data_IF_011136514395
#
_entry.id   IF_011136514395
#
_cell.length_a   1.000
_cell.length_b   1.000
_cell.length_c   1.000
_cell.angle_alpha   90.00
_cell.angle_beta   90.00
_cell.angle_gamma   90.00
#
_symmetry.space_group_name_H-M   'P 1'
#
loop_
_entity.id
_entity.type
_entity.pdbx_description
1 polymer ?
#
# COMPACT_ATOMS: atom_id res chain seq x y z
N UNK A 1 15.46 20.78 -19.09
CA UNK A 1 14.51 19.30 -19.10
C UNK A 1 15.18 18.45 -17.65
N UNK A 2 16.42 18.58 -17.21
CA UNK A 2 17.03 18.22 -15.37
C UNK A 2 16.06 19.31 -14.82
N UNK A 3 15.12 20.03 -14.57
CA UNK A 3 15.06 21.13 -13.68
C UNK A 3 13.40 20.22 -13.48
N UNK A 4 12.56 19.35 -14.19
CA UNK A 4 11.24 18.96 -13.99
C UNK A 4 11.28 17.20 -13.70
N UNK A 5 12.07 16.85 -12.58
CA UNK A 5 12.94 15.26 -12.54
C UNK A 5 13.42 15.43 -11.20
N UNK A 6 13.08 14.35 -10.18
CA UNK A 6 13.34 13.77 -9.06
C UNK A 6 13.77 13.01 -8.81
N UNK A 7 15.06 12.12 -8.60
CA UNK A 7 15.37 10.78 -8.52
C UNK A 7 15.85 10.44 -6.84
N UNK A 8 15.12 9.34 -6.54
CA UNK A 8 15.30 9.21 -5.31
C UNK A 8 14.68 7.29 -5.50
N UNK A 9 16.00 6.47 -4.60
CA UNK A 9 15.65 5.67 -4.38
C UNK A 9 15.15 4.72 -5.25
N UNK A 10 15.91 4.74 -6.59
CA UNK A 10 15.86 4.32 -8.21
C UNK A 10 14.09 4.36 -8.80
N UNK A 11 13.89 5.52 -7.90
CA UNK A 11 12.36 6.11 -8.27
C UNK A 11 12.26 7.24 -9.24
N UNK A 12 12.21 7.42 -10.45
CA UNK A 12 12.48 8.93 -11.21
C UNK A 12 10.58 9.26 -11.34
N UNK A 13 11.04 10.60 -10.91
CA UNK A 13 9.33 11.05 -11.04
C UNK A 13 9.88 12.26 -11.73
N UNK A 14 8.82 12.17 -12.96
CA UNK A 14 9.26 12.88 -13.77
C UNK A 14 7.43 14.06 -14.16
N UNK A 15 7.85 15.09 -13.81
CA UNK A 15 6.86 16.52 -13.93
C UNK A 15 6.29 17.46 -14.76
N UNK A 16 7.46 17.26 -15.92
CA UNK A 16 7.50 17.92 -16.93
C UNK A 16 6.37 18.54 -17.96
N UNK A 17 5.01 17.43 -17.49
CA UNK A 17 4.32 17.69 -18.46
C UNK A 17 2.46 18.37 -17.55
N UNK A 18 3.35 18.56 -16.14
CA UNK A 18 2.53 19.59 -15.18
C UNK A 18 1.86 21.10 -15.88
N UNK A 19 1.19 21.35 -15.66
CA UNK A 19 1.21 22.73 -16.36
C UNK A 19 1.20 23.90 -14.57
N UNK A 20 2.65 24.05 -14.49
CA UNK A 20 2.76 24.77 -13.29
C UNK A 20 4.27 25.35 -13.88
N UNK A 21 4.10 26.68 -13.68
CA UNK A 21 5.20 27.46 -14.30
C UNK A 21 5.99 27.36 -13.48
N UNK A 22 8.03 27.97 -13.20
CA UNK A 22 8.47 27.77 -12.36
C UNK A 22 8.81 29.03 -10.95
N UNK A 23 7.98 29.66 -11.47
CA UNK A 23 7.06 30.35 -10.48
C UNK A 23 5.91 30.03 -9.80
N UNK A 24 5.40 29.18 -10.20
CA UNK A 24 3.88 28.76 -9.17
C UNK A 24 4.66 27.44 -8.15
N UNK A 25 5.76 26.70 -9.17
CA UNK A 25 6.06 25.94 -8.29
C UNK A 25 7.30 25.94 -7.11
N UNK A 26 7.88 27.34 -7.21
CA UNK A 26 8.40 27.68 -6.09
C UNK A 26 7.71 28.43 -4.84
N UNK A 27 6.26 28.76 -5.48
CA UNK A 27 5.31 29.23 -4.59
C UNK A 27 4.59 28.39 -3.65
N UNK A 28 4.74 26.69 -4.31
CA UNK A 28 3.98 25.71 -3.66
C UNK A 28 5.20 24.94 -2.97
N UNK A 29 6.37 25.25 -3.03
CA UNK A 29 7.59 24.91 -2.28
C UNK A 29 7.97 25.51 -0.95
N UNK A 30 7.65 27.05 -1.08
CA UNK A 30 7.69 27.83 0.08
C UNK A 30 6.33 27.55 0.84
N UNK A 31 5.37 27.76 0.40
CA UNK A 31 4.18 27.36 1.14
C UNK A 31 4.55 25.73 1.80
N UNK A 32 4.52 24.57 0.93
CA UNK A 32 5.29 23.42 1.99
C UNK A 32 6.09 23.71 3.21
N UNK A 33 7.27 24.43 3.00
CA UNK A 33 8.01 24.59 3.83
C UNK A 33 7.39 25.63 5.01
N UNK A 34 6.43 26.42 4.59
CA UNK A 34 5.87 27.66 5.69
C UNK A 34 4.83 26.68 6.54
N UNK A 35 4.23 25.51 5.75
CA UNK A 35 3.23 24.76 6.34
C UNK A 35 3.84 23.52 7.22
N UNK A 36 5.09 23.35 7.29
CA UNK A 36 6.12 22.35 7.89
C UNK A 36 5.53 21.35 7.60
N UNK A 37 5.42 20.29 6.05
CA UNK A 37 5.06 19.56 5.67
C UNK A 37 5.70 18.34 6.02
N UNK A 38 7.17 18.39 5.43
CA UNK A 38 8.00 16.93 6.32
C UNK A 38 7.81 17.03 7.76
N UNK A 39 8.12 17.83 8.41
CA UNK A 39 7.75 17.81 9.86
C UNK A 39 6.25 17.06 10.10
N UNK A 40 5.25 17.50 9.98
CA UNK A 40 3.86 17.07 9.50
C UNK A 40 3.81 15.42 9.34
N UNK A 41 4.84 14.92 8.20
CA UNK A 41 4.59 13.47 7.36
C UNK A 41 5.38 12.74 8.72
N UNK A 42 6.55 13.53 9.26
CA UNK A 42 7.42 13.00 10.34
C UNK A 42 6.90 12.51 11.52
N UNK A 43 6.11 13.26 11.85
CA UNK A 43 4.73 12.76 13.30
C UNK A 43 4.31 12.00 12.97
N UNK A 44 3.43 12.00 11.58
CA UNK A 44 2.47 10.56 10.98
C UNK A 44 3.35 9.49 11.23
N UNK A 45 4.30 9.77 10.66
CA UNK A 45 5.28 8.21 10.72
C UNK A 45 5.26 7.33 12.40
N UNK A 46 5.52 8.42 13.24
CA UNK A 46 5.41 8.44 14.29
C UNK A 46 4.54 8.09 15.33
N UNK A 47 3.37 7.98 14.29
CA UNK A 47 1.97 7.62 14.88
C UNK A 47 1.13 8.84 15.83
N UNK A 48 1.91 10.11 15.10
CA UNK A 48 1.16 11.03 16.03
C UNK A 48 -0.67 11.39 15.48
N UNK A 49 -1.50 11.37 16.04
CA UNK A 49 -3.26 11.40 15.06
C UNK A 49 -3.00 12.56 14.27
N UNK A 50 -3.32 12.43 13.20
CA UNK A 50 -3.37 12.90 12.32
C UNK A 50 -4.86 13.08 11.51
N UNK A 51 -5.64 12.49 11.77
CA UNK A 51 -7.03 12.48 11.61
C UNK A 51 -7.74 13.35 12.84
N UNK A 52 -8.14 14.40 13.06
CA UNK A 52 -8.48 14.74 14.07
C UNK A 52 -9.84 14.43 14.64
N UNK A 53 -10.49 14.67 13.23
CA UNK A 53 -12.18 14.54 13.16
C UNK A 53 -12.20 13.19 13.81
N UNK A 54 -11.67 12.29 13.39
CA UNK A 54 -11.82 10.75 13.89
C UNK A 54 -11.27 10.01 14.99
N UNK A 55 -10.11 11.37 15.43
CA UNK A 55 -9.50 11.02 16.95
C UNK A 55 -8.17 9.99 16.32
N UNK A 56 -8.13 9.44 14.76
CA UNK A 56 -7.32 8.23 14.32
C UNK A 56 -5.58 8.92 13.88
N UNK A 57 -5.01 7.84 14.16
CA UNK A 57 -3.21 7.68 13.91
C UNK A 57 -3.27 7.54 12.12
N UNK A 58 -2.65 7.30 11.42
CA UNK A 58 -2.45 7.05 9.69
C UNK A 58 -1.62 6.33 9.74
N UNK A 59 -1.24 4.60 9.68
CA UNK A 59 -0.40 3.72 10.26
C UNK A 59 0.03 3.34 9.08
N UNK A 60 -0.34 3.43 7.82
CA UNK A 60 0.32 2.98 6.30
C UNK A 60 1.73 2.97 6.40
N UNK A 61 2.29 3.87 7.08
CA UNK A 61 3.86 3.70 7.51
C UNK A 61 4.30 2.81 7.88
N UNK A 62 3.51 2.52 8.89
CA UNK A 62 3.94 0.88 9.82
C UNK A 62 4.01 -0.52 8.78
N UNK A 63 3.01 -0.37 8.01
CA UNK A 63 2.62 -1.68 7.48
C UNK A 63 4.13 -2.12 6.38
N UNK A 64 4.95 -1.33 6.55
CA UNK A 64 6.00 -0.90 5.51
C UNK A 64 7.21 -0.74 6.12
N UNK A 65 7.19 -0.40 7.53
CA UNK A 65 8.44 -0.27 8.35
C UNK A 65 9.02 -2.13 8.68
N UNK A 66 9.65 -2.06 8.70
CA UNK A 66 10.31 -3.44 9.06
C UNK A 66 11.03 -3.16 10.85
N UNK A 67 11.44 -1.95 10.97
CA UNK A 67 11.92 -1.33 12.25
C UNK A 67 10.41 -2.23 13.63
N UNK A 68 11.38 -2.99 14.55
CA UNK A 68 10.77 -2.75 15.75
C UNK A 68 10.47 -1.78 16.10
N UNK A 69 10.42 -0.60 16.10
CA UNK A 69 10.42 0.80 16.90
C UNK A 69 9.45 1.61 15.91
N UNK A 70 9.12 1.32 15.25
CA UNK A 70 7.83 1.80 14.27
C UNK A 70 6.41 1.56 14.88
N UNK A 71 5.40 2.17 15.00
CA UNK A 71 4.19 2.22 15.44
C UNK A 71 3.39 1.07 15.22
N UNK A 72 3.32 0.55 16.54
CA UNK A 72 2.67 -0.67 16.37
C UNK A 72 2.75 -1.80 16.00
N UNK A 73 4.41 -2.18 15.84
CA UNK A 73 4.94 -3.04 15.30
C UNK A 73 4.73 -4.53 15.19
N UNK A 74 4.99 -4.64 16.34
CA UNK A 74 4.09 -6.17 17.10
C UNK A 74 3.15 -6.52 16.15
N UNK A 75 2.20 -5.59 16.80
CA UNK A 75 0.59 -6.16 15.42
C UNK A 75 0.55 -6.29 14.36
N UNK A 76 1.43 -5.45 13.86
CA UNK A 76 1.82 -5.12 12.43
C UNK A 76 2.18 -6.83 11.56
N UNK A 77 3.18 -6.74 12.27
CA UNK A 77 4.09 -7.91 11.81
C UNK A 77 3.50 -9.32 12.47
N UNK A 78 3.05 -9.52 13.22
CA UNK A 78 2.05 -10.59 14.01
C UNK A 78 0.66 -10.98 12.70
N UNK A 79 0.17 -9.82 12.38
CA UNK A 79 -1.04 -10.27 11.70
C UNK A 79 -0.54 -10.45 10.26
N UNK A 80 0.68 -9.67 9.80
CA UNK A 80 1.10 -10.45 8.47
C UNK A 80 1.77 -11.50 8.03
N UNK A 81 2.17 -12.15 9.54
CA UNK A 81 2.82 -13.86 9.69
C UNK A 81 1.65 -14.23 9.14
N UNK A 82 0.34 -13.90 9.97
CA UNK A 82 -0.88 -14.31 10.24
C UNK A 82 -1.48 -14.79 8.57
N UNK A 83 -1.36 -13.91 7.94
CA UNK A 83 -1.94 -13.61 6.73
C UNK A 83 -1.15 -14.30 5.35
N UNK A 84 0.18 -14.30 5.35
CA UNK A 84 0.85 -15.22 4.64
C UNK A 84 1.51 -16.72 5.07
N UNK A 85 0.80 -17.18 6.53
CA UNK A 85 0.52 -18.31 6.43
C UNK A 85 -0.75 -18.89 6.68
N UNK A 86 -2.24 -18.42 6.21
CA UNK A 86 -3.33 -18.60 5.89
C UNK A 86 -2.89 -18.61 4.10
N UNK A 87 -2.41 -17.86 3.20
CA UNK A 87 -2.02 -17.80 2.06
C UNK A 87 -1.54 -19.37 1.20
N UNK A 88 -0.84 -19.57 2.55
CA UNK A 88 0.40 -21.15 2.68
C UNK A 88 -0.61 -22.14 2.69
N UNK A 89 -1.62 -21.86 3.63
CA UNK A 89 -2.41 -23.44 3.50
C UNK A 89 -3.24 -23.41 2.68
N UNK A 90 -3.90 -22.23 2.42
CA UNK A 90 -4.76 -22.12 1.18
C UNK A 90 -3.73 -22.74 -0.13
N UNK A 91 -2.53 -22.59 -0.06
CA UNK A 91 -2.08 -22.77 -1.47
C UNK A 91 -1.49 -24.10 -1.11
N UNK A 92 -1.38 -24.61 -0.02
CA UNK A 92 -1.10 -25.99 -0.25
C UNK A 92 -2.32 -27.16 -0.24
N UNK A 93 -3.09 -26.69 -0.10
CA UNK A 93 -4.73 -27.43 0.19
C UNK A 93 -5.09 -27.90 1.42
N UNK A 94 -4.14 -27.03 2.40
CA UNK A 94 -4.10 -27.47 4.34
C UNK A 94 -6.09 -26.70 4.48
N UNK A 95 -6.18 -25.57 3.75
CA UNK A 95 -7.13 -25.51 4.03
C UNK A 95 -8.25 -26.09 2.77
N UNK A 96 -9.32 -26.53 3.32
CA UNK A 96 -10.34 -27.12 2.62
C UNK A 96 -11.49 -26.36 2.93
N UNK A 97 -12.58 -27.02 1.61
CA UNK A 97 -13.84 -26.23 1.77
C UNK A 97 -14.63 -27.09 2.42
N UNK A 98 -16.28 -26.90 2.75
CA UNK A 98 -16.47 -27.54 3.45
C UNK A 98 -17.34 -28.57 3.21
N UNK A 99 -16.94 -29.34 2.20
CA UNK A 99 -16.70 -30.88 1.51
C UNK A 99 -15.81 -31.51 1.46
N UNK A 100 -14.38 -30.77 1.91
CA UNK A 100 -13.58 -31.07 2.04
C UNK A 100 -12.47 -31.21 0.70
N UNK A 101 -13.20 -30.74 -0.31
CA UNK A 101 -12.42 -30.03 -1.41
C UNK A 101 -10.97 -29.18 -1.01
N UNK A 102 -10.35 -29.48 -2.58
CA UNK A 102 -9.52 -27.96 -2.34
C UNK A 102 -10.38 -26.09 -3.24
N UNK A 103 -9.80 -25.27 -2.02
CA UNK A 103 -10.29 -24.42 -2.83
C UNK A 103 -9.63 -23.55 -4.17
N UNK A 104 -10.37 -23.69 -5.28
CA UNK A 104 -9.35 -23.54 -6.73
C UNK A 104 -9.98 -21.78 -6.78
N UNK A 105 -10.85 -21.27 -6.39
CA UNK A 105 -11.69 -20.36 -6.65
C UNK A 105 -11.36 -19.33 -5.44
N UNK A 106 -11.08 -17.74 -5.90
CA UNK A 106 -11.15 -17.14 -5.00
C UNK A 106 -11.71 -15.74 -5.39
N UNK A 107 -13.13 -15.32 -4.20
CA UNK A 107 -14.19 -14.03 -4.92
C UNK A 107 -13.88 -12.96 -4.38
N UNK A 108 -13.38 -11.70 -5.03
CA UNK A 108 -13.07 -10.80 -4.29
C UNK A 108 -14.71 -9.97 -4.45
N UNK A 109 -15.12 -8.88 -3.47
CA UNK A 109 -16.13 -8.32 -3.44
C UNK A 109 -15.60 -6.98 -2.78
N UNK A 110 -15.75 -5.93 -3.43
CA UNK A 110 -15.44 -4.69 -3.25
C UNK A 110 -15.72 -3.13 -4.07
N UNK A 111 -15.65 -1.91 -3.55
CA UNK A 111 -15.86 -1.28 -4.04
C UNK A 111 -14.23 -0.37 -4.77
N UNK A 112 -14.07 0.87 -5.21
CA UNK A 112 -12.96 1.40 -5.48
C UNK A 112 -11.78 0.69 -5.07
N UNK A 113 -10.60 1.14 -3.62
CA UNK A 113 -9.36 0.51 -3.14
C UNK A 113 -9.84 -0.72 -2.95
N UNK A 114 -10.65 -1.35 -2.42
CA UNK A 114 -11.22 -2.76 -1.96
C UNK A 114 -11.14 -3.49 -3.14
N UNK A 115 -11.25 -3.15 -4.79
CA UNK A 115 -11.55 -3.66 -5.89
C UNK A 115 -10.36 -3.65 -6.33
N UNK A 116 -10.40 -2.21 -6.88
CA UNK A 116 -8.70 -1.86 -7.72
C UNK A 116 -7.41 -2.05 -7.12
N UNK A 117 -6.92 -2.10 -6.19
CA UNK A 117 -5.89 -2.74 -5.09
C UNK A 117 -5.75 -4.68 -5.13
N UNK A 118 -6.35 -4.65 -5.00
CA UNK A 118 -6.13 -6.46 -5.23
C UNK A 118 -6.22 -6.61 -6.36
N UNK A 119 -6.95 -6.20 -7.71
CA UNK A 119 -6.89 -6.75 -8.74
C UNK A 119 -5.72 -6.07 -9.64
N UNK A 120 -5.16 -4.90 -9.32
CA UNK A 120 -3.92 -4.64 -9.45
C UNK A 120 -2.66 -5.49 -9.56
N UNK A 121 -2.94 -5.87 -8.24
CA UNK A 121 -1.57 -6.89 -7.56
C UNK A 121 -1.60 -8.08 -8.55
N UNK A 122 -2.96 -8.75 -8.85
CA UNK A 122 -3.31 -9.98 -9.09
C UNK A 122 -3.06 -9.83 -10.54
N UNK A 123 -3.45 -9.11 -11.45
CA UNK A 123 -2.89 -9.00 -12.72
C UNK A 123 -1.86 -8.72 -13.13
N UNK A 124 -0.67 -7.61 -12.32
CA UNK A 124 0.60 -7.56 -12.36
C UNK A 124 1.29 -9.17 -12.23
N UNK A 125 1.11 -9.92 -10.89
CA UNK A 125 1.59 -11.28 -10.37
C UNK A 125 1.00 -12.30 -10.77
N UNK A 126 -0.11 -12.62 -11.87
CA UNK A 126 -0.13 -13.96 -11.90
C UNK A 126 0.09 -14.51 -13.25
N UNK A 127 1.32 -13.71 -13.91
CA UNK A 127 2.16 -14.17 -15.14
C UNK A 127 3.33 -14.96 -14.85
N UNK A 128 3.94 -14.45 -13.10
CA UNK A 128 4.73 -14.54 -12.46
C UNK A 128 5.15 -16.05 -12.15
N UNK A 129 3.91 -16.17 -11.40
CA UNK A 129 3.29 -17.39 -10.71
C UNK A 129 2.66 -18.59 -11.71
N UNK A 130 3.05 -18.84 -12.55
CA UNK A 130 2.51 -20.06 -13.10
C UNK A 130 2.10 -21.67 -12.21
N UNK A 131 2.53 -21.55 -10.97
CA UNK A 131 1.85 -22.64 -10.03
C UNK A 131 0.29 -22.00 -8.81
N UNK A 132 0.38 -20.95 -9.19
CA UNK A 132 -1.20 -20.54 -8.86
C UNK A 132 -2.48 -20.88 -9.60
N UNK A 133 -2.87 -21.90 -9.44
CA UNK A 133 -4.25 -22.58 -10.22
C UNK A 133 -5.53 -22.02 -9.86
N UNK A 134 -4.95 -20.91 -8.38
CA UNK A 134 -6.54 -20.47 -8.32
C UNK A 134 -6.83 -18.85 -9.25
N UNK A 135 -8.27 -19.53 -9.74
CA UNK A 135 -9.15 -18.19 -10.37
C UNK A 135 -9.57 -17.14 -9.20
N UNK A 136 -8.97 -16.23 -9.87
CA UNK A 136 -9.70 -15.03 -9.00
C UNK A 136 -11.08 -13.93 -9.80
N UNK A 137 -11.59 -14.02 -9.01
CA UNK A 137 -12.96 -13.28 -9.72
C UNK A 137 -13.48 -12.13 -8.85
N UNK A 138 -13.41 -10.48 -9.30
CA UNK A 138 -13.41 -9.29 -9.24
C UNK A 138 -14.89 -8.91 -9.32
N UNK A 139 -15.56 -8.23 -8.30
CA UNK A 139 -16.98 -7.94 -8.16
C UNK A 139 -17.49 -6.53 -7.77
N UNK A 140 -17.43 -5.35 -7.96
CA UNK A 140 -17.41 -4.20 -7.64
C UNK A 140 -19.27 -3.67 -7.88
#
# INVERSE_FOLDING_TARGET
MKESSVEALGINLNFSKQRISPIDFSTLMEFAQKKNMVGSFVNMRRGAIVNPSEGRQALHTSLRDPSPDAPYADKVHETLDRICNFANEVNNSKWLGCKGETITDIINIGIGGSDMGPKAVYNALRSSNPKNKSSFLFFC
#
